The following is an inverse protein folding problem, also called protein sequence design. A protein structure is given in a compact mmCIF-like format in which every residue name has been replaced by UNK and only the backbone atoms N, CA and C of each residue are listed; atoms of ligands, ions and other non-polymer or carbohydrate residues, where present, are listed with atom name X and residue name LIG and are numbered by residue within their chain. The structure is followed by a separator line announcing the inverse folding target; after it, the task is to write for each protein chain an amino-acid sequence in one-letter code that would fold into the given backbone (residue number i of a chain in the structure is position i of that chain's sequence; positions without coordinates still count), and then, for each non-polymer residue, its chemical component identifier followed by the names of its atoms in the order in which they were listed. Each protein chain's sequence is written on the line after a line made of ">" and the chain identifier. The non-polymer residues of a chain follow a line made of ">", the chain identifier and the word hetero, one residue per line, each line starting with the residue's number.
data_IF_961733916648
#
_entry.id   IF_961733916648
#
_cell.length_a   1.000
_cell.length_b   1.000
_cell.length_c   1.000
_cell.angle_alpha   90.00
_cell.angle_beta   90.00
_cell.angle_gamma   90.00
#
_symmetry.space_group_name_H-M   'P 1'
#
loop_
_entity.id
_entity.type
_entity.pdbx_description
1 polymer ?
#
# COMPACT_ATOMS: atom_id res chain seq x y z
N UNK A 1 -16.84 7.13 -36.22
CA UNK A 1 -15.90 6.21 -35.97
C UNK A 1 -15.04 7.08 -34.97
N UNK A 2 -14.25 7.45 -33.43
CA UNK A 2 -13.89 8.32 -32.82
C UNK A 2 -13.05 7.49 -32.03
N UNK A 3 -11.63 7.08 -32.27
CA UNK A 3 -11.12 6.24 -31.87
C UNK A 3 -10.00 7.60 -30.62
N UNK A 4 -10.06 6.78 -29.37
CA UNK A 4 -9.69 7.36 -28.21
C UNK A 4 -8.33 6.91 -27.85
N UNK A 5 -7.22 7.87 -28.41
CA UNK A 5 -5.91 7.37 -27.95
C UNK A 5 -5.59 8.39 -26.89
N UNK A 6 -5.42 7.52 -25.37
CA UNK A 6 -4.65 8.08 -24.34
C UNK A 6 -4.63 7.19 -23.43
N UNK A 7 -3.43 6.80 -23.23
CA UNK A 7 -2.98 6.29 -21.75
C UNK A 7 -3.51 4.70 -21.64
N UNK A 8 -2.36 3.81 -22.34
CA UNK A 8 -2.94 2.26 -21.93
C UNK A 8 -2.51 2.15 -20.40
N UNK A 9 -2.74 2.74 -19.71
CA UNK A 9 -2.26 2.00 -18.13
C UNK A 9 -4.07 1.49 -17.64
N UNK A 10 -3.98 0.33 -18.22
CA UNK A 10 -5.43 -0.38 -17.61
C UNK A 10 -5.17 -0.62 -15.89
N UNK A 11 -5.86 0.48 -15.42
CA UNK A 11 -6.07 0.87 -13.84
C UNK A 11 -6.81 -0.49 -13.73
N UNK A 12 -6.07 -0.89 -12.79
CA UNK A 12 -6.60 -2.60 -11.89
C UNK A 12 -7.86 -1.91 -11.02
N UNK A 13 -8.88 -2.41 -11.41
CA UNK A 13 -9.84 -2.58 -10.30
C UNK A 13 -9.53 -2.35 -8.87
N UNK A 14 -9.84 -1.45 -7.84
CA UNK A 14 -9.46 -1.13 -6.95
C UNK A 14 -10.49 -0.79 -5.56
N UNK A 15 -10.83 -1.43 -4.81
CA UNK A 15 -11.60 -0.37 -3.91
C UNK A 15 -10.54 -0.48 -2.49
N UNK A 16 -11.26 1.13 -1.75
CA UNK A 16 -10.93 1.57 -0.62
C UNK A 16 -11.75 2.10 0.52
N UNK A 17 -11.33 1.76 1.55
CA UNK A 17 -11.88 2.35 2.92
C UNK A 17 -11.20 3.45 3.31
N UNK A 18 -12.17 4.77 3.33
CA UNK A 18 -11.52 5.89 3.91
C UNK A 18 -11.56 6.03 5.05
N UNK A 19 -10.69 5.85 6.35
CA UNK A 19 -10.35 5.68 7.30
C UNK A 19 -10.94 7.38 8.74
N UNK A 20 -11.02 8.30 7.66
CA UNK A 20 -11.41 9.77 7.94
C UNK A 20 -12.75 9.68 7.85
N UNK A 21 -13.82 8.93 7.11
CA UNK A 21 -15.30 9.28 6.81
C UNK A 21 -16.12 8.13 6.75
N UNK A 22 -15.30 6.88 7.17
CA UNK A 22 -16.46 5.98 7.64
C UNK A 22 -17.02 5.41 6.39
N UNK A 23 -16.28 5.55 4.92
CA UNK A 23 -16.75 5.23 3.68
C UNK A 23 -15.77 4.43 2.74
N UNK A 24 -17.03 3.45 2.24
CA UNK A 24 -15.90 2.56 1.17
C UNK A 24 -16.05 2.99 0.19
N UNK A 25 -15.15 2.87 -1.33
CA UNK A 25 -15.23 3.57 -2.29
C UNK A 25 -14.62 2.24 -3.64
N UNK A 26 -15.49 2.07 -4.33
CA UNK A 26 -14.34 1.19 -5.53
C UNK A 26 -14.30 2.26 -6.95
N UNK A 27 -13.32 1.71 -7.49
CA UNK A 27 -13.41 1.96 -8.68
C UNK A 27 -13.04 1.17 -9.75
N UNK A 28 -13.74 1.14 -10.51
CA UNK A 28 -13.68 0.01 -11.85
C UNK A 28 -13.39 0.83 -13.02
N UNK A 29 -13.13 -0.09 -14.35
CA UNK A 29 -12.77 -0.14 -15.52
C UNK A 29 -13.04 1.71 -15.77
N UNK A 30 -14.51 2.33 -15.35
CA UNK A 30 -14.57 3.79 -15.74
C UNK A 30 -13.41 4.83 -15.06
N UNK A 31 -12.33 4.22 -14.13
CA UNK A 31 -11.51 4.69 -13.44
C UNK A 31 -12.55 6.49 -12.88
N UNK A 32 -13.51 5.70 -12.21
CA UNK A 32 -14.31 6.59 -11.29
C UNK A 32 -14.96 6.66 -10.07
N UNK A 33 -14.15 6.63 -8.93
CA UNK A 33 -14.72 6.76 -7.46
C UNK A 33 -16.40 6.58 -7.59
N UNK A 34 -16.82 5.27 -6.98
CA UNK A 34 -17.82 5.52 -6.64
C UNK A 34 -18.08 5.03 -5.10
N UNK A 35 -19.13 5.48 -4.50
CA UNK A 35 -19.32 5.09 -3.10
C UNK A 35 -20.07 3.73 -2.59
N UNK A 36 -19.82 2.79 -1.87
CA UNK A 36 -20.65 1.73 -1.65
C UNK A 36 -20.64 1.68 -0.26
N UNK A 37 -21.74 0.33 0.18
CA UNK A 37 -22.30 0.32 1.37
C UNK A 37 -20.78 -0.44 1.81
N UNK A 38 -21.24 -1.27 3.09
CA UNK A 38 -20.07 -1.80 4.04
C UNK A 38 -19.86 -3.09 2.93
N UNK A 39 -18.59 -4.05 2.73
CA UNK A 39 -19.04 -5.08 1.59
C UNK A 39 -19.01 -5.54 2.20
N UNK A 40 -18.77 -7.42 1.50
CA UNK A 40 -19.07 -8.49 1.95
C UNK A 40 -18.06 -9.09 0.19
N UNK A 41 -17.15 -9.70 0.74
CA UNK A 41 -15.99 -10.16 -0.40
C UNK A 41 -15.31 -11.32 0.26
N UNK A 42 -14.68 -12.36 -0.85
CA UNK A 42 -13.61 -13.21 -0.69
C UNK A 42 -12.57 -12.20 -0.93
N UNK A 43 -11.72 -12.94 0.29
CA UNK A 43 -10.04 -12.72 0.46
C UNK A 43 -9.07 -13.69 0.22
N UNK A 44 -8.18 -13.74 -0.57
CA UNK A 44 -6.83 -14.36 -1.26
C UNK A 44 -6.28 -13.70 -0.27
N UNK A 45 -5.81 -13.96 1.21
CA UNK A 45 -4.98 -14.02 1.66
C UNK A 45 -3.48 -15.55 1.54
N UNK A 46 -4.15 -16.30 0.71
CA UNK A 46 -2.72 -16.74 0.59
C UNK A 46 -1.96 -16.17 -0.27
N UNK A 47 -2.09 -15.26 -0.88
CA UNK A 47 -1.34 -14.26 -1.76
C UNK A 47 -0.89 -13.09 -1.09
N UNK A 48 -1.70 -12.66 0.56
CA UNK A 48 -1.01 -11.25 0.33
C UNK A 48 0.36 -11.04 1.03
N UNK A 49 0.62 -9.70 0.39
CA UNK A 49 1.60 -9.06 0.24
C UNK A 49 1.66 -7.90 1.15
N UNK A 50 2.70 -7.52 1.95
CA UNK A 50 3.24 -6.64 2.83
C UNK A 50 4.60 -5.91 2.18
N UNK A 51 4.36 -4.51 2.50
CA UNK A 51 4.93 -3.24 2.04
C UNK A 51 5.33 -1.98 2.89
N UNK A 52 5.97 -1.53 2.01
CA UNK A 52 5.54 0.41 2.21
C UNK A 52 5.03 1.02 0.65
N UNK A 53 4.27 1.56 1.41
CA UNK A 53 3.16 2.26 0.24
C UNK A 53 3.51 3.81 0.39
N UNK A 54 3.07 4.48 -1.03
CA UNK A 54 3.16 5.83 -0.95
C UNK A 54 2.15 6.23 -1.58
N UNK A 55 0.76 6.64 -1.21
CA UNK A 55 -0.08 7.38 -2.01
C UNK A 55 -0.11 9.02 -1.94
N UNK A 56 -0.24 9.00 -3.28
CA UNK A 56 0.08 10.77 -4.02
C UNK A 56 -1.20 10.79 -4.74
N UNK A 57 -1.76 12.02 -4.38
CA UNK A 57 -3.21 12.45 -5.36
C UNK A 57 -3.20 12.39 -6.49
N UNK A 58 -3.77 11.87 -7.18
CA UNK A 58 -4.04 11.86 -8.86
C UNK A 58 -2.73 10.86 -9.01
N UNK A 59 -2.05 10.06 -8.77
CA UNK A 59 -1.14 9.33 -8.75
C UNK A 59 -1.32 7.93 -8.57
N UNK A 60 -0.47 6.71 -9.37
CA UNK A 60 -0.29 5.42 -9.10
C UNK A 60 0.01 5.10 -7.62
N UNK A 61 -0.06 4.50 -7.01
CA UNK A 61 0.87 4.16 -5.50
C UNK A 61 1.93 3.97 -5.67
N UNK A 62 3.39 4.62 -5.16
CA UNK A 62 4.04 3.85 -5.17
C UNK A 62 4.33 2.95 -4.40
N UNK A 63 5.07 1.59 -4.66
CA UNK A 63 5.58 0.38 -4.00
C UNK A 63 6.77 -0.28 -3.76
N UNK A 64 7.06 -0.74 -2.80
CA UNK A 64 8.00 -1.17 -2.32
C UNK A 64 7.75 -2.44 -1.66
N UNK A 65 7.48 -3.89 -2.11
CA UNK A 65 6.81 -4.88 -1.52
C UNK A 65 8.00 -5.53 -0.81
N UNK A 66 8.14 -6.41 0.48
CA UNK A 66 8.38 -7.35 0.74
C UNK A 66 9.10 -8.43 -0.01
N UNK A 67 10.40 -9.11 0.23
CA UNK A 67 10.18 -10.60 -0.14
C UNK A 67 9.46 -11.39 0.26
N UNK A 68 8.98 -11.30 1.60
CA UNK A 68 8.01 -12.44 1.66
C UNK A 68 7.57 -11.39 3.55
N UNK A 69 6.70 -12.16 4.03
CA UNK A 69 5.87 -11.56 5.24
C UNK A 69 6.84 -11.77 6.09
N UNK A 70 7.94 -12.76 6.43
CA UNK A 70 9.16 -12.80 7.52
C UNK A 70 10.44 -12.08 6.87
N UNK A 71 10.18 -11.28 6.01
CA UNK A 71 11.81 -10.78 4.96
C UNK A 71 10.81 -8.88 4.81
N UNK A 72 11.16 -7.96 5.46
CA UNK A 72 10.44 -6.86 5.72
C UNK A 72 11.60 -6.04 4.85
N UNK A 73 11.07 -5.48 4.08
CA UNK A 73 12.17 -4.36 3.11
C UNK A 73 12.91 -3.32 3.89
N UNK A 74 13.69 -2.61 3.35
CA UNK A 74 14.10 -1.51 4.57
C UNK A 74 13.13 0.06 3.88
N UNK A 75 12.87 0.60 4.74
CA UNK A 75 12.24 2.10 4.19
C UNK A 75 12.87 2.98 3.09
N UNK A 76 12.31 3.02 2.07
CA UNK A 76 12.52 3.41 0.73
C UNK A 76 12.98 4.78 0.97
N UNK A 77 12.13 5.75 1.37
CA UNK A 77 12.05 7.10 2.28
C UNK A 77 11.36 7.57 2.77
N UNK A 78 10.92 8.91 2.79
CA UNK A 78 10.40 9.65 3.39
C UNK A 78 8.51 9.53 2.72
N UNK A 79 8.01 9.76 3.97
CA UNK A 79 6.13 9.62 3.66
C UNK A 79 5.94 8.42 3.21
N UNK A 80 6.85 7.40 2.56
CA UNK A 80 6.18 5.73 2.62
C UNK A 80 5.53 5.28 4.28
N UNK A 81 4.79 4.40 4.18
CA UNK A 81 3.83 3.68 5.00
C UNK A 81 4.15 2.47 5.03
N UNK A 82 3.85 1.77 6.26
CA UNK A 82 3.83 -0.08 6.14
C UNK A 82 2.28 -0.23 6.11
N UNK A 83 1.89 -0.92 5.03
CA UNK A 83 0.66 -1.53 4.61
C UNK A 83 0.76 -2.85 3.89
N UNK A 84 -0.41 -3.44 2.97
CA UNK A 84 -0.57 -4.55 2.64
C UNK A 84 -1.04 -4.15 1.00
N UNK A 85 -1.00 -5.57 0.28
CA UNK A 85 -1.48 -5.49 -0.70
C UNK A 85 -2.64 -6.69 -1.15
N UNK A 86 -3.94 -7.11 -1.17
CA UNK A 86 -4.53 -8.09 -0.89
C UNK A 86 -5.69 -8.11 -2.40
N UNK A 87 -5.47 -9.53 -3.15
CA UNK A 87 -6.85 -9.15 -4.06
C UNK A 87 -7.75 -9.85 -3.41
N UNK A 88 -8.90 -9.08 -3.56
CA UNK A 88 -10.48 -9.54 -2.90
C UNK A 88 -11.47 -9.61 -4.35
N UNK A 89 -12.66 -10.44 -4.05
CA UNK A 89 -13.92 -10.80 -5.16
C UNK A 89 -15.20 -10.66 -4.71
N UNK A 90 -15.48 -9.52 -4.99
CA UNK A 90 -17.05 -9.56 -5.04
C UNK A 90 -17.85 -9.40 -6.17
N UNK A 91 -19.10 -10.12 -6.58
CA UNK A 91 -19.31 -9.79 -8.15
C UNK A 91 -20.68 -8.15 -7.60
N UNK A 92 -20.82 -8.34 -6.27
CA UNK A 92 -22.09 -7.59 -6.22
C UNK A 92 -21.54 -5.69 -5.55
N UNK A 93 -20.16 -5.98 -4.84
CA UNK A 93 -19.54 -4.77 -4.58
C UNK A 93 -18.84 -4.13 -5.99
N UNK A 94 -17.77 -5.08 -6.30
CA UNK A 94 -16.45 -4.95 -7.12
C UNK A 94 -17.02 -5.00 -8.78
N UNK A 95 -17.68 -6.06 -8.95
CA UNK A 95 -18.34 -6.48 -10.49
C UNK A 95 -16.86 -7.61 -10.59
N UNK A 96 -16.43 -7.84 -9.67
CA UNK A 96 -15.76 -9.43 -10.13
C UNK A 96 -14.19 -8.85 -9.01
N UNK A 97 -12.85 -9.47 -9.25
CA UNK A 97 -11.98 -9.15 -8.54
C UNK A 97 -11.38 -7.64 -8.76
N UNK A 98 -10.90 -7.33 -7.49
CA UNK A 98 -10.37 -6.10 -6.88
C UNK A 98 -9.16 -6.07 -5.92
N UNK A 99 -8.33 -4.88 -6.39
CA UNK A 99 -7.29 -5.26 -5.26
C UNK A 99 -7.69 -4.23 -4.12
N UNK A 100 -7.56 -4.76 -3.12
CA UNK A 100 -7.57 -4.29 -1.88
C UNK A 100 -5.85 -3.56 -1.18
N UNK A 101 -5.49 -2.39 -1.06
CA UNK A 101 -4.30 -1.69 -0.57
C UNK A 101 -4.57 -0.31 0.50
N UNK A 102 -4.04 -0.69 1.38
CA UNK A 102 -4.23 0.17 2.30
C UNK A 102 -2.67 0.52 3.21
N UNK A 103 -2.37 2.03 3.45
CA UNK A 103 -1.45 2.13 4.59
C UNK A 103 -1.47 2.79 5.55
N UNK A 104 -3.24 2.65 5.79
CA UNK A 104 -3.68 3.29 7.57
C UNK A 104 -3.42 2.06 8.38
N UNK A 105 -2.88 2.53 9.47
CA UNK A 105 -2.69 1.88 10.92
C UNK A 105 -3.85 1.22 11.04
N UNK A 106 -5.14 1.83 11.40
CA UNK A 106 -6.34 1.22 11.68
C UNK A 106 -6.57 0.28 10.64
N UNK A 107 -6.50 0.60 9.32
CA UNK A 107 -6.90 -0.97 8.47
C UNK A 107 -6.03 -2.04 8.09
N UNK A 108 -4.93 -1.95 8.33
CA UNK A 108 -3.41 -2.59 8.54
C UNK A 108 -4.05 -3.23 9.83
N UNK A 109 -4.26 -3.02 10.81
CA UNK A 109 -4.51 -3.69 12.08
C UNK A 109 -5.51 -4.43 11.99
N UNK A 110 -6.52 -4.17 11.55
CA UNK A 110 -7.99 -4.99 11.00
C UNK A 110 -7.74 -5.89 10.19
N UNK A 111 -7.12 -6.02 8.98
CA UNK A 111 -6.36 -7.00 8.62
C UNK A 111 -5.24 -8.00 9.10
N UNK A 112 -4.49 -7.15 9.48
CA UNK A 112 -3.82 -8.57 11.16
C UNK A 112 -4.21 -8.95 11.52
N UNK A 113 -5.31 -9.07 12.37
CA UNK A 113 -6.03 -9.48 13.15
C UNK A 113 -6.69 -10.76 12.28
N UNK A 114 -7.28 -10.14 11.33
CA UNK A 114 -8.12 -11.37 10.52
C UNK A 114 -7.48 -12.48 9.75
N UNK A 115 -5.98 -11.99 9.10
CA UNK A 115 -5.28 -13.12 9.22
C UNK A 115 -4.86 -13.81 9.74
N UNK A 116 -4.79 -13.24 11.21
CA UNK A 116 -4.28 -14.52 12.50
C UNK A 116 -5.84 -15.24 12.39
N UNK A 117 -7.13 -14.65 12.44
CA UNK A 117 -8.15 -15.53 12.08
C UNK A 117 -8.52 -17.05 11.18
N UNK A 118 -7.94 -15.88 9.59
CA UNK A 118 -7.51 -16.79 8.54
C UNK A 118 -6.28 -18.31 8.95
N UNK A 119 -4.97 -17.73 9.25
CA UNK A 119 -4.10 -18.68 9.90
C UNK A 119 -4.61 -20.15 11.09
N UNK A 120 -5.53 -18.95 11.60
CA UNK A 120 -5.88 -20.69 13.18
C UNK A 120 -6.90 -21.54 11.98
N UNK A 121 -7.57 -21.24 11.26
CA UNK A 121 -8.49 -21.71 10.59
C UNK A 121 -8.15 -22.76 9.41
N UNK A 122 -6.87 -21.97 8.77
CA UNK A 122 -7.00 -22.20 7.36
C UNK A 122 -6.35 -24.31 7.04
N UNK A 123 -6.03 -24.59 7.96
CA UNK A 123 -5.85 -26.03 8.11
C UNK A 123 -6.64 -27.25 7.84
N UNK A 124 -8.24 -26.48 8.20
CA UNK A 124 -9.46 -26.89 8.40
C UNK A 124 -10.17 -26.43 7.18
N UNK A 125 -9.44 -25.86 5.96
CA UNK A 125 -10.21 -25.02 4.85
C UNK A 125 -9.13 -25.35 3.86
N UNK A 126 -8.93 -26.27 3.25
CA UNK A 126 -7.31 -26.58 2.22
C UNK A 126 -8.24 -26.11 1.40
N UNK A 127 -7.48 -25.11 0.57
CA UNK A 127 -8.15 -24.70 -1.34
C UNK A 127 -9.29 -23.85 -1.01
N UNK A 128 -9.81 -23.40 0.26
CA UNK A 128 -10.90 -22.69 0.49
C UNK A 128 -10.18 -21.11 0.65
N UNK A 129 -10.78 -20.07 0.42
CA UNK A 129 -10.83 -18.97 0.70
C UNK A 129 -11.98 -18.18 1.44
N UNK A 130 -11.63 -17.34 2.82
CA UNK A 130 -12.47 -16.89 3.79
C UNK A 130 -13.45 -15.69 3.17
N UNK A 131 -14.98 -15.87 3.11
CA UNK A 131 -15.97 -14.72 2.85
C UNK A 131 -15.65 -13.65 3.97
N UNK A 132 -15.29 -12.30 3.80
CA UNK A 132 -14.80 -11.40 4.73
C UNK A 132 -16.72 -10.26 4.74
N UNK A 133 -17.00 -10.44 5.82
CA UNK A 133 -17.79 -9.25 6.01
C UNK A 133 -17.48 -7.91 6.98
N UNK A 134 -17.53 -6.77 6.48
CA UNK A 134 -17.49 -5.78 7.13
C UNK A 134 -19.33 -5.34 7.16
N UNK A 135 -18.75 -5.49 9.34
CA UNK A 135 -20.01 -5.33 9.91
C UNK A 135 -20.15 -4.06 10.65
N UNK A 136 -19.37 -3.25 10.80
CA UNK A 136 -19.37 -2.09 11.33
C UNK A 136 -17.65 -1.27 11.27
N UNK A 137 -17.68 -0.37 11.68
CA UNK A 137 -16.66 0.56 11.70
C UNK A 137 -16.75 1.06 13.48
N UNK A 138 -14.98 0.88 13.79
CA UNK A 138 -15.24 1.73 15.35
C UNK A 138 -14.07 3.13 15.21
N UNK A 139 -14.78 3.93 15.58
CA UNK A 139 -14.40 5.01 15.77
C UNK A 139 -12.61 5.40 17.12
N UNK A 140 -11.87 5.85 16.57
CA UNK A 140 -10.24 5.78 17.38
C UNK A 140 -10.17 7.11 17.26
N UNK A 141 -10.05 7.70 18.17
CA UNK A 141 -9.59 9.17 18.66
C UNK A 141 -8.40 9.46 18.05
N UNK A 142 -7.48 9.85 17.97
CA UNK A 142 -6.50 10.33 17.91
C UNK A 142 -5.87 12.06 17.92
N UNK A 143 -4.66 12.15 18.48
CA UNK A 143 -4.09 13.07 18.40
C UNK A 143 -4.57 14.58 17.27
N UNK A 144 -5.06 13.59 16.31
CA UNK A 144 -5.28 14.59 14.84
C UNK A 144 -6.42 14.41 14.15
N UNK A 145 -7.86 13.78 14.94
CA UNK A 145 -9.18 13.91 14.85
C UNK A 145 -9.24 12.23 15.45
N UNK A 146 -10.75 12.32 14.54
CA UNK A 146 -11.38 10.75 14.43
C UNK A 146 -10.87 9.72 13.37
N UNK A 147 -9.88 8.44 13.78
CA UNK A 147 -10.15 7.80 12.59
C UNK A 147 -10.73 6.57 12.63
N UNK A 148 -11.36 5.99 11.80
CA UNK A 148 -12.69 4.88 11.46
C UNK A 148 -11.60 3.63 11.24
N UNK A 149 -12.05 2.42 12.30
CA UNK A 149 -11.06 1.02 12.02
C UNK A 149 -12.86 0.51 11.15
N UNK A 150 -12.41 -0.28 10.49
CA UNK A 150 -13.58 -1.18 10.02
C UNK A 150 -13.42 -2.40 10.80
N UNK A 151 -14.79 -3.26 11.26
CA UNK A 151 -15.05 -4.39 11.60
C UNK A 151 -14.77 -5.38 10.84
N UNK A 152 -14.34 -6.44 10.74
CA UNK A 152 -14.15 -7.61 9.77
C UNK A 152 -14.39 -8.97 10.68
N UNK A 153 -15.28 -9.88 10.21
CA UNK A 153 -15.93 -10.97 10.25
C UNK A 153 -15.50 -12.30 9.22
N UNK A 154 -14.61 -13.22 9.33
CA UNK A 154 -14.86 -14.45 8.56
C UNK A 154 -16.58 -14.77 8.80
N UNK A 155 -16.90 -15.22 7.69
CA UNK A 155 -18.30 -15.52 7.33
C UNK A 155 -19.05 -16.70 7.10
N UNK A 156 -18.21 -17.07 6.63
CA UNK A 156 -17.71 -18.37 5.90
C UNK A 156 -16.37 -18.68 4.66
N UNK A 157 -16.58 -20.22 4.18
CA UNK A 157 -15.48 -20.45 3.28
C UNK A 157 -15.67 -20.69 2.49
N UNK A 158 -15.27 -20.34 0.99
CA UNK A 158 -15.95 -20.70 -0.27
C UNK A 158 -14.47 -21.14 -1.16
N UNK A 159 -15.27 -22.03 -2.23
CA UNK A 159 -13.97 -22.54 -2.96
C UNK A 159 -13.21 -21.15 -3.94
N UNK A 160 -12.21 -21.14 -4.24
CA UNK A 160 -11.26 -20.11 -4.91
C UNK A 160 -12.38 -19.74 -5.93
N UNK A 161 -13.28 -18.05 -6.48
CA UNK A 161 -13.45 -18.45 -7.55
C UNK A 161 -12.71 -18.41 -8.99
N UNK A 162 -13.46 -18.93 -10.24
CA UNK A 162 -12.53 -19.12 -11.21
C UNK A 162 -12.29 -17.53 -11.53
N UNK A 163 -12.74 -16.03 -11.50
CA UNK A 163 -12.45 -15.21 -11.60
C UNK A 163 -11.29 -14.53 -10.87
N UNK A 164 -10.87 -15.26 -9.64
CA UNK A 164 -10.23 -14.65 -8.67
C UNK A 164 -8.63 -15.86 -8.96
N UNK A 165 -7.94 -15.74 -9.63
CA UNK A 165 -6.63 -16.87 -10.43
C UNK A 165 -5.54 -16.78 -8.82
N UNK A 166 -5.36 -17.59 -8.57
CA UNK A 166 -4.46 -17.75 -7.44
C UNK A 166 -2.73 -17.25 -7.91
N UNK A 167 -2.41 -16.16 -7.98
CA UNK A 167 -1.63 -15.01 -8.26
C UNK A 167 -1.36 -13.89 -7.48
N UNK A 168 0.20 -13.50 -7.07
CA UNK A 168 0.21 -12.57 -6.28
C UNK A 168 -0.16 -11.14 -6.88
N UNK A 169 -0.95 -10.30 -5.91
CA UNK A 169 -1.44 -8.89 -6.43
C UNK A 169 -0.40 -8.07 -7.10
N UNK A 170 0.65 -8.48 -6.77
CA UNK A 170 1.62 -7.20 -6.93
C UNK A 170 2.58 -7.69 -8.33
N UNK A 171 3.13 -6.96 -9.14
CA UNK A 171 4.28 -7.21 -9.58
C UNK A 171 4.89 -7.31 -9.33
N UNK A 172 6.05 -8.09 -10.04
CA UNK A 172 7.52 -8.85 -9.49
C UNK A 172 9.03 -7.74 -9.38
N UNK A 173 8.53 -6.43 -9.95
CA UNK A 173 9.40 -5.46 -10.26
C UNK A 173 8.91 -4.13 -8.72
N UNK A 174 7.97 -4.95 -8.13
CA UNK A 174 7.52 -3.73 -6.67
C UNK A 174 8.24 -4.20 -5.27
N UNK A 175 8.61 -6.10 -6.05
CA UNK A 175 9.21 -6.73 -4.71
C UNK A 175 10.66 -6.37 -4.80
N UNK A 176 10.82 -6.22 -3.29
CA UNK A 176 13.15 -6.13 -3.12
C UNK A 176 13.32 -7.37 -3.08
N UNK A 177 14.36 -7.55 -4.07
CA UNK A 177 15.27 -8.12 -3.91
C UNK A 177 16.46 -8.14 -3.30
N UNK A 178 16.54 -7.07 -2.71
CA UNK A 178 18.09 -7.83 -1.41
C UNK A 178 19.10 -6.74 -2.13
N UNK A 179 18.56 -6.05 -3.08
CA UNK A 179 20.00 -5.24 -3.25
C UNK A 179 19.96 -3.90 -2.48
N UNK A 180 20.96 -3.66 -1.99
CA UNK A 180 21.43 -2.15 -1.17
C UNK A 180 20.61 -1.34 -1.71
N UNK A 181 19.91 -0.22 -1.18
CA UNK A 181 19.32 1.15 -2.10
C UNK A 181 20.92 1.45 -2.07
N UNK A 182 20.34 2.53 -3.50
CA UNK A 182 21.49 3.10 -4.29
C UNK A 182 21.80 4.46 -2.60
N UNK A 183 23.25 3.94 -2.36
CA UNK A 183 23.41 5.05 -1.03
C UNK A 183 23.23 6.63 -1.32
N UNK A 184 22.09 6.66 -0.57
CA UNK A 184 21.91 8.03 -0.21
C UNK A 184 23.05 8.87 -0.97
N UNK A 185 23.42 9.48 -1.20
CA UNK A 185 24.70 10.55 -1.15
C UNK A 185 24.86 11.31 0.34
N UNK A 186 25.37 10.47 0.82
CA UNK A 186 25.57 11.88 1.62
C UNK A 186 26.36 12.75 1.48
N UNK A 187 25.46 13.76 1.47
CA UNK A 187 26.09 14.89 1.05
C UNK A 187 27.70 15.34 2.24
N UNK A 188 28.56 15.05 1.47
CA UNK A 188 30.09 15.72 1.92
C UNK A 188 29.63 16.74 2.59
N UNK A 189 29.95 16.60 4.18
CA UNK A 189 30.28 18.09 4.91
C UNK A 189 31.07 19.04 3.98
N UNK A 190 30.60 20.32 4.09
CA UNK A 190 31.20 21.11 3.14
C UNK A 190 32.53 21.18 3.92
N UNK A 191 33.85 20.70 3.01
CA UNK A 191 34.96 21.05 2.91
C UNK A 191 34.96 22.64 3.49
N UNK A 192 35.79 22.46 4.66
CA UNK A 192 36.51 24.24 5.18
C UNK A 192 37.41 24.78 4.06
N UNK A 193 36.79 25.65 3.64
CA UNK A 193 37.62 26.58 2.65
C UNK A 193 38.61 27.54 3.39
N UNK A 194 39.95 27.15 3.52
CA UNK A 194 40.68 27.75 4.44
C UNK A 194 40.72 29.38 3.79
N UNK A 195 41.01 30.55 4.60
CA UNK A 195 40.87 31.75 4.59
C UNK A 195 42.20 32.33 3.15
N UNK A 196 41.69 32.73 2.65
CA UNK A 196 42.62 33.65 1.46
C UNK A 196 44.15 33.76 2.54
N UNK A 197 45.19 33.69 2.02
CA UNK A 197 46.34 34.51 2.77
C UNK A 197 46.17 36.19 2.56
N UNK A 198 47.00 36.82 3.90
CA UNK A 198 47.29 38.14 3.76
C UNK A 198 48.03 38.88 2.58
N UNK A 199 47.75 39.69 2.21
CA UNK A 199 48.43 40.56 1.11
C UNK A 199 49.79 41.14 2.12
N UNK A 200 50.87 40.79 1.27
CA UNK A 200 51.84 41.55 1.75
C UNK A 200 51.81 42.88 1.27
N UNK A 201 52.61 43.33 2.57
CA UNK A 201 52.72 44.85 2.51
C UNK A 201 54.00 44.78 1.72
N UNK A 202 54.28 45.94 1.09
CA UNK A 202 55.19 46.94 0.43
C UNK A 202 55.93 47.16 1.42
N UNK A 203 57.03 47.45 1.55
CA UNK A 203 57.85 47.87 2.73
C UNK A 203 58.78 48.94 1.66
N UNK A 204 58.08 50.26 1.45
CA UNK A 204 59.45 51.54 1.14
C UNK A 204 59.91 51.76 2.01
N UNK A 205 61.55 51.54 1.99
CA UNK A 205 62.86 52.19 2.35
C UNK A 205 64.08 52.23 1.22
N UNK A 206 64.00 53.39 0.97
CA UNK A 206 64.87 53.62 0.28
C UNK A 206 65.33 55.28 0.12
N UNK A 207 66.40 55.93 1.03
CA UNK A 207 66.45 56.81 1.11
C UNK A 207 66.05 58.19 2.23
#
# INVERSE_FOLDING_TARGET
>A
MTLHIGGLGTVKPHFKFNAKADKWFVRGADGVDQEMGRPTFVADFDNIATGWLLFREGQAPERVIDASLSSPAPIPGEGYKRGFVLMAYSPKFFGGAAEFSSASTHVANAIRELYGEFEAERSAHRGQLPVIACTGSQAMRDKHGTNYRPIFKIAQWVDRPADLPDRSPVEPSEVWQGQAAPAQTVRTPAQHVPPPPPKAAVDEALF
#
